data_IF_306125495069
#
_entry.id   IF_306125495069
#
_cell.length_a   1.000
_cell.length_b   1.000
_cell.length_c   1.000
_cell.angle_alpha   90.00
_cell.angle_beta   90.00
_cell.angle_gamma   90.00
#
_symmetry.space_group_name_H-M   'P 1'
#
loop_
_entity.id
_entity.type
_entity.pdbx_description
1 polymer ?
#
# COMPACT_ATOMS: atom_id res chain seq x y z
N UNK A 1 19.09 7.11 9.71
CA UNK A 1 19.06 8.57 9.81
C UNK A 1 19.28 8.87 11.43
N UNK A 2 19.11 8.75 12.43
CA UNK A 2 19.45 9.09 14.17
C UNK A 2 21.32 9.13 14.10
N UNK A 3 21.76 7.91 13.28
CA UNK A 3 23.16 7.50 13.22
C UNK A 3 23.81 8.80 12.11
N UNK A 4 23.35 9.43 11.37
CA UNK A 4 23.77 10.06 10.18
C UNK A 4 23.96 9.12 9.00
N UNK A 5 23.97 7.73 9.12
CA UNK A 5 24.45 6.86 8.08
C UNK A 5 22.91 6.49 6.76
N UNK A 6 22.14 7.71 6.53
CA UNK A 6 21.26 7.53 5.72
C UNK A 6 20.78 8.82 5.22
N UNK A 7 19.90 9.05 4.79
CA UNK A 7 19.21 10.08 3.90
C UNK A 7 17.79 10.26 4.12
N UNK A 8 17.58 11.32 4.50
CA UNK A 8 15.61 10.93 4.78
C UNK A 8 15.08 12.25 3.97
N UNK A 9 14.27 12.31 2.97
CA UNK A 9 13.05 13.52 2.05
C UNK A 9 12.17 13.06 2.53
N UNK A 10 11.52 13.90 3.18
CA UNK A 10 9.89 13.60 3.33
C UNK A 10 9.66 14.70 2.28
N UNK A 11 8.35 13.91 1.67
CA UNK A 11 7.60 14.63 0.59
C UNK A 11 6.28 13.96 0.59
N UNK A 12 4.84 14.65 -0.13
CA UNK A 12 3.49 14.28 -0.06
C UNK A 12 3.82 12.67 -1.09
N UNK A 13 2.72 11.70 -0.11
CA UNK A 13 2.91 10.73 -0.65
C UNK A 13 2.39 10.40 -2.42
N UNK A 14 1.34 11.28 -2.56
CA UNK A 14 0.55 11.06 -3.82
C UNK A 14 1.75 11.70 -4.84
N UNK A 15 3.05 12.85 -4.31
CA UNK A 15 4.19 12.94 -5.48
C UNK A 15 5.09 12.45 -5.91
N UNK A 16 4.50 11.13 -5.15
CA UNK A 16 6.17 10.19 -5.74
C UNK A 16 5.75 9.27 -6.91
N UNK A 17 4.84 9.10 -7.39
CA UNK A 17 5.20 8.86 -9.06
C UNK A 17 5.49 9.83 -9.88
N UNK A 18 5.62 11.10 -9.90
CA UNK A 18 5.80 12.11 -10.48
C UNK A 18 7.21 12.31 -10.13
N UNK A 19 7.91 11.92 -9.03
CA UNK A 19 9.21 12.28 -8.70
C UNK A 19 9.81 11.66 -8.83
N UNK A 20 9.02 10.28 -9.05
CA UNK A 20 10.68 9.44 -9.90
C UNK A 20 10.61 9.74 -11.38
N UNK A 21 8.96 10.34 -11.97
CA UNK A 21 9.29 10.23 -13.74
C UNK A 21 10.31 11.80 -14.06
N UNK A 22 9.70 12.72 -13.00
CA UNK A 22 10.41 14.00 -13.53
C UNK A 22 11.49 14.52 -12.60
N UNK A 23 11.79 13.88 -11.29
CA UNK A 23 12.79 14.81 -10.58
C UNK A 23 13.99 13.54 -10.78
N UNK A 24 14.03 12.49 -10.43
CA UNK A 24 14.88 11.40 -10.63
C UNK A 24 15.34 10.68 -12.11
N UNK A 25 14.50 10.32 -12.97
CA UNK A 25 14.07 10.44 -14.09
C UNK A 25 14.82 9.28 -14.72
N UNK A 26 15.81 8.73 -13.72
CA UNK A 26 17.03 7.71 -14.15
C UNK A 26 16.80 6.50 -12.87
N UNK A 27 16.47 5.28 -12.80
CA UNK A 27 17.03 4.22 -11.80
C UNK A 27 17.56 3.29 -12.50
N UNK A 28 18.78 2.71 -12.23
CA UNK A 28 19.41 1.73 -12.69
C UNK A 28 18.87 0.45 -12.36
N UNK A 29 18.61 0.02 -11.47
CA UNK A 29 17.71 -1.07 -11.27
C UNK A 29 16.74 -1.09 -10.28
N UNK A 30 15.34 -1.45 -10.65
CA UNK A 30 14.28 -1.87 -9.71
C UNK A 30 14.12 -3.35 -9.48
N UNK A 31 13.79 -3.75 -8.33
CA UNK A 31 13.50 -4.68 -7.64
C UNK A 31 12.10 -4.95 -6.90
N UNK A 32 11.52 -5.54 -7.78
CA UNK A 32 10.21 -5.86 -6.73
C UNK A 32 9.60 -7.30 -6.61
N UNK A 33 9.16 -7.56 -5.40
CA UNK A 33 8.16 -8.77 -5.03
C UNK A 33 6.70 -8.48 -5.77
N UNK A 34 6.38 -9.26 -6.69
CA UNK A 34 5.14 -9.61 -7.41
C UNK A 34 4.46 -10.93 -6.95
N UNK A 35 2.98 -10.77 -7.59
CA UNK A 35 1.89 -11.90 -7.13
C UNK A 35 2.39 -12.68 -8.54
N UNK A 36 1.97 -13.99 -9.05
CA UNK A 36 1.64 -15.12 -9.96
C UNK A 36 1.67 -14.05 -11.34
N UNK A 37 2.93 -14.70 -12.50
CA UNK A 37 2.04 -14.13 -13.82
C UNK A 37 0.68 -14.78 -13.70
N UNK A 38 -0.34 -13.93 -14.35
CA UNK A 38 -1.45 -14.32 -14.70
C UNK A 38 -1.32 -14.74 -16.75
N UNK A 39 -2.36 -15.29 -16.94
CA UNK A 39 -2.48 -16.09 -18.21
C UNK A 39 -2.33 -14.94 -19.65
N UNK A 40 -2.70 -13.72 -19.19
CA UNK A 40 -2.00 -12.41 -19.97
C UNK A 40 -0.78 -11.78 -19.82
N UNK A 41 -0.05 -12.93 -18.95
CA UNK A 41 1.36 -12.23 -18.89
C UNK A 41 1.69 -11.03 -17.59
N UNK A 42 1.03 -10.75 -16.91
CA UNK A 42 1.18 -9.46 -16.16
C UNK A 42 1.29 -10.09 -14.81
N UNK A 43 2.46 -9.38 -14.26
CA UNK A 43 2.61 -9.73 -12.48
C UNK A 43 1.85 -8.07 -11.62
N UNK A 44 1.42 -8.90 -10.79
CA UNK A 44 0.49 -8.17 -9.97
C UNK A 44 1.59 -7.33 -8.84
N UNK A 45 1.65 -6.20 -8.83
CA UNK A 45 2.30 -5.48 -7.73
C UNK A 45 1.74 -5.49 -5.84
N UNK A 46 0.49 -6.29 -6.04
CA UNK A 46 -0.04 -6.79 -4.80
C UNK A 46 -0.80 -5.56 -4.08
N UNK A 47 -0.42 -5.41 -2.64
CA UNK A 47 -1.74 -4.79 -1.71
C UNK A 47 -0.53 -3.03 -1.83
N UNK A 48 0.80 -3.36 -2.92
CA UNK A 48 1.71 -1.57 -2.72
C UNK A 48 1.52 -1.09 -4.09
N UNK A 49 0.67 -0.98 -5.12
CA UNK A 49 0.70 -0.24 -6.07
C UNK A 49 0.55 1.13 -6.30
N UNK A 50 1.04 1.61 -5.26
CA UNK A 50 0.96 3.18 -5.08
C UNK A 50 2.18 3.83 -5.96
N UNK A 51 3.18 3.74 -6.59
CA UNK A 51 4.63 4.16 -7.66
C UNK A 51 5.16 3.09 -8.27
N UNK A 52 5.25 2.44 -7.76
CA UNK A 52 5.68 1.02 -8.20
C UNK A 52 6.38 1.06 -9.65
N UNK A 53 4.68 1.08 -10.64
CA UNK A 53 5.17 1.49 -12.09
C UNK A 53 5.42 2.53 -11.83
N UNK A 54 5.85 3.70 -11.69
CA UNK A 54 6.69 4.61 -11.78
C UNK A 54 7.86 4.31 -11.86
N UNK A 55 8.38 3.88 -10.99
CA UNK A 55 9.87 3.03 -10.86
C UNK A 55 10.15 2.24 -12.27
N UNK A 56 9.31 1.78 -12.24
CA UNK A 56 9.53 0.86 -13.64
C UNK A 56 9.96 1.60 -14.77
N UNK A 57 8.78 2.37 -15.05
CA UNK A 57 9.09 3.39 -16.33
C UNK A 57 10.37 3.99 -16.39
N UNK A 58 11.16 4.31 -15.53
CA UNK A 58 12.57 5.18 -15.04
C UNK A 58 13.54 4.24 -14.84
N UNK A 59 13.25 2.88 -15.31
CA UNK A 59 14.46 1.35 -15.01
C UNK A 59 14.97 1.15 -15.83
N UNK A 60 16.67 1.18 -16.12
CA UNK A 60 17.11 0.37 -17.00
C UNK A 60 16.98 -1.00 -16.84
N UNK A 61 16.59 -1.58 -15.21
CA UNK A 61 16.75 -3.19 -15.34
C UNK A 61 15.20 -3.19 -14.75
N UNK A 62 14.86 -4.10 -14.99
CA UNK A 62 13.38 -4.77 -14.04
C UNK A 62 13.50 -6.14 -13.48
N UNK A 63 13.83 -6.58 -12.40
CA UNK A 63 13.93 -7.85 -11.48
C UNK A 63 12.66 -7.98 -10.90
N UNK A 64 11.53 -9.06 -10.72
CA UNK A 64 10.83 -8.87 -10.29
C UNK A 64 10.95 -10.48 -9.63
N UNK A 65 10.64 -10.81 -8.44
CA UNK A 65 10.48 -11.78 -7.24
C UNK A 65 9.20 -12.37 -7.51
N UNK A 66 9.11 -13.62 -7.54
CA UNK A 66 7.47 -14.17 -7.50
C UNK A 66 7.38 -14.29 -6.44
N UNK A 67 6.48 -14.59 -5.49
CA UNK A 67 5.48 -15.10 -4.42
C UNK A 67 4.56 -15.11 -4.38
N UNK A 68 4.06 -16.76 -4.08
CA UNK A 68 2.96 -17.28 -4.50
C UNK A 68 1.59 -16.66 -3.31
N UNK A 69 2.14 -16.26 -2.20
CA UNK A 69 1.67 -15.47 -0.91
C UNK A 69 1.06 -14.03 -1.26
N UNK A 70 1.76 -13.34 -2.29
CA UNK A 70 1.23 -12.28 -2.95
C UNK A 70 0.09 -11.82 -3.80
N UNK A 71 -1.19 -11.36 -2.85
CA UNK A 71 -2.20 -11.36 -3.65
C UNK A 71 -2.38 -10.50 -4.52
N UNK A 72 -3.27 -10.98 -5.65
CA UNK A 72 -3.30 -10.32 -6.67
C UNK A 72 -4.18 -9.25 -6.65
N UNK A 73 -3.93 -8.06 -6.33
CA UNK A 73 -4.78 -6.82 -5.85
C UNK A 73 -5.59 -6.22 -7.41
N UNK A 74 -6.57 -6.21 -7.46
CA UNK A 74 -7.38 -5.64 -8.54
C UNK A 74 -7.59 -4.19 -8.81
N UNK A 75 -6.94 -3.14 -9.69
CA UNK A 75 -7.28 -1.92 -9.99
C UNK A 75 -7.53 -1.77 -11.31
N UNK A 76 -7.21 -0.69 -11.73
CA UNK A 76 -7.38 -0.38 -13.04
C UNK A 76 -6.09 0.67 -13.90
N UNK A 77 -5.18 1.19 -13.04
CA UNK A 77 -4.17 1.58 -13.56
C UNK A 77 -2.90 1.74 -12.59
N UNK A 78 -2.01 1.28 -13.32
CA UNK A 78 -0.63 1.34 -12.65
C UNK A 78 -0.53 0.07 -11.87
N UNK A 79 -1.17 -0.99 -11.63
CA UNK A 79 -1.04 -1.94 -10.66
C UNK A 79 -0.23 -3.06 -10.78
N UNK A 80 -0.20 -3.53 -12.21
CA UNK A 80 1.09 -4.19 -12.79
C UNK A 80 1.42 -3.95 -13.56
N UNK A 81 2.42 -5.39 -14.23
CA UNK A 81 3.94 -4.65 -15.02
C UNK A 81 3.33 -6.37 -16.45
N UNK A 82 4.01 -5.86 -17.11
CA UNK A 82 3.80 -7.20 -18.27
C UNK A 82 5.04 -7.52 -18.34
N UNK A 83 5.59 -9.11 -18.35
CA UNK A 83 6.62 -9.68 -18.58
C UNK A 83 6.98 -9.17 -19.80
N UNK A 84 6.94 -8.32 -20.70
CA UNK A 84 7.95 -7.82 -22.09
C UNK A 84 8.85 -7.33 -21.62
N UNK A 85 8.40 -6.32 -20.02
CA UNK A 85 8.92 -5.08 -19.38
C UNK A 85 9.46 -5.41 -18.50
N UNK A 86 9.62 -6.42 -17.98
CA UNK A 86 10.83 -7.77 -17.20
C UNK A 86 12.10 -8.11 -17.65
N UNK A 87 13.00 -7.46 -17.25
CA UNK A 87 14.43 -8.07 -17.38
C UNK A 87 14.59 -9.53 -17.24
N UNK A 88 14.79 -9.98 -15.56
CA UNK A 88 14.57 -11.11 -14.72
C UNK A 88 13.54 -11.06 -13.91
N UNK A 89 13.35 -12.66 -13.87
CA UNK A 89 12.21 -13.57 -13.27
C UNK A 89 13.25 -14.02 -11.50
N UNK A 90 12.50 -13.65 -10.69
CA UNK A 90 13.45 -15.20 -9.46
C UNK A 90 11.87 -15.49 -8.66
N UNK A 91 12.37 -16.61 -8.83
CA UNK A 91 11.40 -17.28 -8.01
C UNK A 91 11.28 -17.55 -6.72
N UNK A 92 11.02 -16.88 -5.92
CA UNK A 92 11.31 -16.95 -4.36
C UNK A 92 10.56 -17.42 -3.66
N UNK A 93 11.22 -17.62 -2.18
CA UNK A 93 10.79 -18.60 -1.58
C UNK A 93 9.72 -19.28 -0.89
N UNK A 94 8.64 -18.17 -1.37
CA UNK A 94 6.76 -18.16 -1.04
C UNK A 94 7.17 -17.79 0.45
N UNK A 95 7.83 -17.28 1.12
CA UNK A 95 7.76 -16.88 2.26
C UNK A 95 6.12 -15.82 2.92
N UNK A 96 5.39 -16.55 3.49
CA UNK A 96 4.16 -15.72 3.80
C UNK A 96 4.29 -14.05 4.01
N UNK A 97 3.50 -13.62 3.55
CA UNK A 97 3.64 -12.07 3.66
C UNK A 97 3.54 -11.55 5.28
N UNK A 98 4.59 -10.35 5.32
CA UNK A 98 4.82 -9.91 6.70
C UNK A 98 3.46 -9.21 7.17
N UNK A 99 3.06 -9.78 8.11
CA UNK A 99 1.24 -9.07 8.77
C UNK A 99 2.06 -8.33 9.92
N UNK A 100 1.47 -7.04 10.49
CA UNK A 100 2.10 -6.28 11.00
C UNK A 100 0.51 -6.57 12.50
N UNK A 101 0.90 -6.86 13.18
CA UNK A 101 -0.41 -6.95 14.25
C UNK A 101 -1.04 -5.87 15.03
N UNK A 102 -2.59 -5.64 15.07
CA UNK A 102 -2.63 -4.99 15.66
C UNK A 102 -2.66 -4.64 17.08
N UNK A 103 -2.63 -3.26 17.38
CA UNK A 103 -2.20 -2.52 18.58
C UNK A 103 -3.41 -2.61 19.63
N UNK A 104 -3.24 -3.14 20.79
CA UNK A 104 -4.87 -2.98 21.48
C UNK A 104 -5.08 -1.19 21.90
N UNK A 105 -6.16 -1.15 21.69
CA UNK A 105 -6.68 0.28 22.13
C UNK A 105 -6.23 0.33 23.45
N UNK A 106 -6.06 1.84 23.38
CA UNK A 106 -5.61 2.20 24.81
C UNK A 106 -6.54 3.00 25.19
N UNK A 107 -6.93 3.08 26.61
CA UNK A 107 -8.49 4.16 27.08
C UNK A 107 -8.61 5.36 26.35
N UNK A 108 -7.09 6.25 26.22
CA UNK A 108 -7.25 7.43 25.14
C UNK A 108 -7.81 7.39 23.82
N UNK A 109 -7.52 6.31 23.17
CA UNK A 109 -7.98 5.88 22.16
C UNK A 109 -9.55 5.60 21.79
N UNK A 110 -9.96 5.08 23.10
CA UNK A 110 -11.59 4.41 22.93
C UNK A 110 -12.21 5.89 23.07
N UNK A 111 -11.62 7.05 24.08
CA UNK A 111 -11.79 7.78 24.63
C UNK A 111 -12.08 9.29 23.38
N UNK A 112 -11.03 9.55 22.29
CA UNK A 112 -10.70 10.17 21.40
C UNK A 112 -12.07 9.36 20.43
N UNK A 113 -12.50 8.02 20.23
CA UNK A 113 -13.31 7.22 19.22
C UNK A 113 -14.58 7.69 19.48
N UNK A 114 -15.01 7.53 20.71
CA UNK A 114 -16.18 8.26 21.39
C UNK A 114 -16.52 9.65 21.13
N UNK A 115 -15.74 10.51 20.96
CA UNK A 115 -15.90 11.87 20.55
C UNK A 115 -15.86 11.97 18.59
N UNK A 116 -15.26 10.62 17.70
CA UNK A 116 -15.22 10.80 16.80
C UNK A 116 -16.80 10.27 15.95
N UNK A 117 -16.48 9.11 16.46
CA UNK A 117 -17.88 8.42 15.51
C UNK A 117 -19.38 8.77 15.67
N UNK A 118 -19.59 10.00 16.26
CA UNK A 118 -20.61 10.40 16.72
C UNK A 118 -20.92 11.58 15.56
N UNK A 119 -20.00 11.99 15.24
CA UNK A 119 -19.68 13.26 14.32
C UNK A 119 -19.98 12.60 12.44
N UNK A 120 -19.20 11.19 12.46
CA UNK A 120 -19.73 10.63 11.45
C UNK A 120 -20.76 10.53 10.81
N UNK A 121 -21.43 11.00 9.85
CA UNK A 121 -23.02 11.15 8.83
C UNK A 121 -22.98 9.43 8.10
N UNK A 122 -24.04 8.62 7.76
CA UNK A 122 -24.67 7.69 7.00
C UNK A 122 -24.32 8.78 5.94
N UNK A 123 -23.11 7.77 5.28
CA UNK A 123 -22.87 8.02 3.35
C UNK A 123 -21.28 8.59 3.49
N UNK A 124 -20.65 8.97 4.40
CA UNK A 124 -19.39 9.46 4.64
C UNK A 124 -18.18 8.42 3.58
N UNK A 125 -17.72 9.07 3.50
CA UNK A 125 -16.25 8.47 2.66
C UNK A 125 -15.01 8.62 3.78
N UNK A 126 -14.82 7.66 4.03
CA UNK A 126 -13.50 7.09 4.82
C UNK A 126 -11.79 7.31 4.31
N UNK A 127 -11.39 7.76 5.45
CA UNK A 127 -10.19 7.45 5.48
C UNK A 127 -9.31 7.21 6.74
N UNK A 128 -9.03 5.59 7.36
CA UNK A 128 -8.20 5.73 8.44
C UNK A 128 -6.94 5.46 8.38
N UNK A 129 -6.11 6.14 8.91
CA UNK A 129 -4.86 5.45 9.28
C UNK A 129 -4.17 4.21 9.56
N UNK A 130 -3.54 3.71 10.73
CA UNK A 130 -3.19 2.45 11.36
C UNK A 130 -2.64 2.91 12.29
N UNK A 131 -2.55 2.36 13.76
CA UNK A 131 -2.62 1.69 15.33
C UNK A 131 -3.74 1.97 15.72
N UNK A 132 -3.31 2.00 17.22
CA UNK A 132 -4.25 1.85 18.35
C UNK A 132 -5.81 2.78 18.29
N UNK A 133 -5.48 3.85 17.94
CA UNK A 133 -6.27 4.93 17.52
C UNK A 133 -7.51 5.08 16.40
N UNK A 134 -7.27 4.80 14.82
CA UNK A 134 -7.52 4.15 14.07
C UNK A 134 -8.49 3.05 13.70
N UNK A 135 -7.74 1.92 14.64
CA UNK A 135 -8.24 0.71 14.41
C UNK A 135 -9.65 0.88 15.35
N UNK A 136 -9.81 1.42 16.73
CA UNK A 136 -10.57 1.84 17.68
C UNK A 136 -11.98 2.58 16.90
N UNK A 137 -11.65 3.51 15.89
CA UNK A 137 -12.33 4.13 15.19
C UNK A 137 -12.90 3.23 14.55
N UNK A 138 -12.80 2.48 13.88
CA UNK A 138 -13.30 1.49 12.71
C UNK A 138 -14.41 -0.44 13.46
N UNK A 139 -13.34 0.06 14.03
CA UNK A 139 -14.19 -1.37 15.32
C UNK A 139 -15.58 -0.83 15.87
N UNK A 140 -15.23 0.62 16.43
CA UNK A 140 -16.59 0.98 16.86
C UNK A 140 -17.72 1.30 15.94
N UNK A 141 -17.13 1.91 14.69
CA UNK A 141 -17.90 1.98 12.96
C UNK A 141 -18.46 0.80 12.75
N UNK A 142 -17.79 -0.03 13.33
CA UNK A 142 -18.43 -1.76 12.73
C UNK A 142 -19.18 -1.88 13.80
N UNK A 143 -19.54 -1.60 14.76
CA UNK A 143 -20.33 -2.05 16.01
C UNK A 143 -21.50 -0.81 16.30
N UNK A 144 -21.27 0.25 15.23
CA UNK A 144 -22.40 1.47 15.00
C UNK A 144 -24.02 0.71 14.15
N UNK A 145 -24.69 2.14 13.67
CA UNK A 145 -25.90 1.89 13.33
C UNK A 145 -25.65 2.96 12.05
N UNK A 146 -24.46 3.40 11.63
CA UNK A 146 -23.96 4.10 10.68
C UNK A 146 -24.15 2.87 9.21
N UNK A 147 -24.63 3.79 8.17
CA UNK A 147 -24.68 3.02 7.16
C UNK A 147 -24.78 3.47 5.51
N UNK A 148 -24.10 3.02 5.15
CA UNK A 148 -23.27 3.59 3.35
C UNK A 148 -22.02 3.91 2.98
N UNK A 149 -21.36 3.71 3.74
CA UNK A 149 -20.18 4.23 4.20
C UNK A 149 -19.26 4.33 3.17
N UNK A 150 -18.67 4.95 2.42
CA UNK A 150 -17.37 4.67 1.72
C UNK A 150 -16.14 4.59 1.94
N UNK A 151 -14.96 4.39 1.04
CA UNK A 151 -13.52 4.08 1.79
C UNK A 151 -12.55 4.68 0.95
N UNK A 152 -12.12 5.70 0.84
CA UNK A 152 -11.24 5.99 -0.10
C UNK A 152 -9.73 6.14 0.77
N UNK A 153 -8.91 5.44 0.79
CA UNK A 153 -7.55 5.51 1.82
C UNK A 153 -6.96 5.66 1.26
N UNK A 154 -5.43 6.06 1.71
CA UNK A 154 -4.18 5.70 1.71
C UNK A 154 -4.06 3.68 2.14
N UNK A 155 -4.46 3.21 2.80
CA UNK A 155 -4.66 1.84 3.32
C UNK A 155 -5.56 1.00 3.87
N UNK A 156 -6.16 0.55 3.85
CA UNK A 156 -7.29 -0.20 4.36
C UNK A 156 -6.33 -1.75 5.31
N UNK A 157 -6.92 -1.43 6.31
CA UNK A 157 -6.64 -2.46 7.16
C UNK A 157 -7.68 -2.74 8.20
N UNK A 158 -7.54 -4.24 8.66
CA UNK A 158 -8.50 -4.69 10.03
C UNK A 158 -8.90 -3.69 11.12
#
# INVERSE_FOLDING_TARGET
IATGAGFYSSMRYSELPRFYRESIGHVDVAMLQVAPMDSHGFFSFGPQASHLRAVCDVADKIIVEVNENMPRCLGGMEDCIHVSEVDMIVQGNNAPMPEMGAAAATEVDRKVAELIVPEIPNGACLQLGIGGMPNTIGAMIAESDLKDLGVHTEMYVD
#
